data_IF_084897067570
#
_entry.id   IF_084897067570
#
_cell.length_a   1.000
_cell.length_b   1.000
_cell.length_c   1.000
_cell.angle_alpha   90.00
_cell.angle_beta   90.00
_cell.angle_gamma   90.00
#
_symmetry.space_group_name_H-M   'P 1'
#
loop_
_entity.id
_entity.type
_entity.pdbx_description
1 polymer ?
#
# COMPACT_ATOMS: atom_id res chain seq x y z
N UNK A 1 -10.40 10.08 -13.08
CA UNK A 1 -9.90 8.67 -12.93
C UNK A 1 -10.98 7.68 -13.10
N UNK A 2 -9.96 6.63 -13.17
CA UNK A 2 -11.05 5.12 -13.83
C UNK A 2 -11.85 4.83 -13.07
N UNK A 3 -12.50 4.34 -13.20
CA UNK A 3 -13.54 3.92 -12.17
C UNK A 3 -13.88 2.34 -12.27
N UNK A 4 -13.60 1.15 -11.43
CA UNK A 4 -14.06 -0.20 -11.89
C UNK A 4 -15.14 -0.55 -10.88
N UNK A 5 -16.10 -1.68 -11.65
CA UNK A 5 -16.99 -1.96 -11.17
C UNK A 5 -16.27 -3.20 -10.54
N UNK A 6 -16.29 -3.78 -9.17
CA UNK A 6 -15.72 -4.46 -8.47
C UNK A 6 -16.60 -4.77 -7.23
N UNK A 7 -16.71 -7.02 -7.93
CA UNK A 7 -17.69 -7.47 -7.52
C UNK A 7 -16.89 -8.44 -6.43
N UNK A 8 -17.02 -8.37 -5.22
CA UNK A 8 -16.83 -9.38 -4.38
C UNK A 8 -17.45 -10.26 -3.25
N UNK A 9 -16.97 -11.76 -3.02
CA UNK A 9 -17.91 -12.04 -2.07
C UNK A 9 -17.60 -11.99 -0.72
N UNK A 10 -17.77 -11.31 0.40
CA UNK A 10 -17.61 -12.31 1.69
C UNK A 10 -17.05 -12.85 2.03
N UNK A 11 -15.95 -12.88 2.26
CA UNK A 11 -15.33 -13.92 2.97
C UNK A 11 -15.90 -14.81 4.40
N UNK A 12 -16.82 -13.82 5.20
CA UNK A 12 -17.43 -13.99 6.83
C UNK A 12 -19.15 -14.69 6.19
N UNK A 13 -19.33 -14.27 5.32
CA UNK A 13 -20.67 -14.31 5.47
C UNK A 13 -21.64 -15.03 4.01
N UNK A 14 -20.40 -14.35 3.23
CA UNK A 14 -20.62 -15.20 1.64
C UNK A 14 -21.25 -14.21 0.81
N UNK A 15 -21.87 -13.32 1.45
CA UNK A 15 -22.89 -12.25 0.52
C UNK A 15 -22.36 -12.05 -0.57
N UNK A 16 -22.75 -11.37 -1.76
CA UNK A 16 -22.12 -10.96 -2.80
C UNK A 16 -22.13 -9.72 -2.50
N UNK A 17 -21.11 -9.03 -3.30
CA UNK A 17 -20.75 -7.26 -2.98
C UNK A 17 -20.99 -6.21 -4.07
N UNK A 18 -21.28 -5.69 -4.43
CA UNK A 18 -20.77 -4.62 -5.95
C UNK A 18 -20.71 -3.11 -5.20
N UNK A 19 -19.74 -3.09 -5.93
CA UNK A 19 -18.79 -1.62 -5.41
C UNK A 19 -18.39 -0.63 -6.77
N UNK A 20 -18.16 0.78 -7.03
CA UNK A 20 -17.63 1.39 -8.11
C UNK A 20 -16.38 1.79 -7.63
N UNK A 21 -15.54 1.12 -7.46
CA UNK A 21 -14.09 1.79 -6.92
C UNK A 21 -12.66 2.99 -7.69
N UNK A 22 -12.54 4.00 -7.24
CA UNK A 22 -11.61 4.51 -8.09
C UNK A 22 -9.90 3.52 -8.05
N UNK A 23 -9.39 3.77 -9.46
CA UNK A 23 -8.63 2.63 -9.50
C UNK A 23 -8.07 3.85 -10.57
N UNK A 24 -6.38 4.79 -9.87
CA UNK A 24 -6.14 4.99 -10.83
C UNK A 24 -4.12 4.67 -11.25
N UNK A 25 -3.59 5.04 -12.33
CA UNK A 25 -2.84 4.13 -12.83
C UNK A 25 -1.86 4.11 -11.81
N UNK A 26 -1.08 3.01 -12.33
CA UNK A 26 0.36 2.80 -12.08
C UNK A 26 1.48 3.48 -12.34
N UNK A 27 2.24 4.36 -11.37
CA UNK A 27 2.39 4.38 -9.69
C UNK A 27 1.09 4.41 -8.74
N UNK A 28 0.95 5.33 -9.27
CA UNK A 28 -0.45 5.77 -8.37
C UNK A 28 -1.29 4.18 -7.99
N UNK A 29 -2.29 4.44 -6.75
CA UNK A 29 -2.31 3.54 -5.87
C UNK A 29 -4.22 4.42 -5.57
N UNK A 30 -5.23 3.49 -5.08
CA UNK A 30 -6.77 3.96 -4.48
C UNK A 30 -6.51 2.84 -3.20
N UNK A 31 -7.01 3.08 -1.95
CA UNK A 31 -6.93 1.95 -1.02
C UNK A 31 -8.58 2.57 -0.82
N UNK A 32 -9.69 1.23 -0.04
CA UNK A 32 -10.77 1.71 0.36
C UNK A 32 -11.15 0.61 0.78
N UNK A 33 -12.19 0.78 1.79
CA UNK A 33 -12.62 -0.15 2.48
C UNK A 33 -13.95 -0.65 2.04
N UNK A 34 -13.89 -2.45 1.86
CA UNK A 34 -14.46 -2.85 0.91
C UNK A 34 -15.56 -3.36 2.27
N UNK A 35 -16.76 -2.59 2.77
CA UNK A 35 -17.50 -3.03 4.00
C UNK A 35 -18.80 -4.06 3.01
N UNK A 36 -18.91 -5.24 3.93
CA UNK A 36 -19.88 -6.35 3.35
C UNK A 36 -21.08 -5.21 3.87
N UNK A 37 -22.27 -5.89 2.73
CA UNK A 37 -23.64 -5.13 2.96
C UNK A 37 -24.50 -6.08 4.02
N UNK A 38 -24.19 -7.52 3.93
CA UNK A 38 -24.93 -8.56 4.95
C UNK A 38 -24.13 -8.61 5.94
N UNK A 39 -23.09 -8.61 6.53
CA UNK A 39 -22.68 -9.21 8.08
C UNK A 39 -21.57 -7.28 8.42
N UNK A 40 -22.01 -6.84 7.52
CA UNK A 40 -20.92 -4.81 8.31
C UNK A 40 -19.46 -5.36 8.01
N UNK A 41 -19.26 -6.71 8.11
CA UNK A 41 -17.14 -6.91 8.22
C UNK A 41 -16.93 -5.72 6.99
N UNK A 42 -15.87 -5.51 7.42
CA UNK A 42 -14.64 -4.63 6.54
C UNK A 42 -13.33 -5.12 6.58
N UNK A 43 -13.33 -5.23 5.03
CA UNK A 43 -12.00 -5.53 4.77
C UNK A 43 -11.31 -4.15 3.89
N UNK A 44 -9.92 -3.87 3.66
CA UNK A 44 -9.31 -3.27 2.81
C UNK A 44 -9.28 -3.70 0.85
N UNK A 45 -9.27 -2.76 0.11
CA UNK A 45 -8.65 -3.26 -0.80
C UNK A 45 -7.52 -2.06 -1.17
N UNK A 46 -6.74 -2.22 -1.78
CA UNK A 46 -5.70 -1.91 -2.64
C UNK A 46 -5.63 -1.95 -4.26
N UNK A 47 -6.21 -0.77 -5.17
CA UNK A 47 -6.03 -1.13 -6.83
C UNK A 47 -5.24 0.07 -7.65
N UNK A 48 -4.90 -0.19 -8.59
CA UNK A 48 -4.00 0.49 -9.46
C UNK A 48 -3.98 -0.44 -10.83
N UNK A 49 -4.08 0.88 -12.02
CA UNK A 49 -4.43 0.33 -12.92
C UNK A 49 -3.10 0.07 -13.93
N UNK A 50 -2.59 -1.03 -14.63
CA UNK A 50 -1.91 -1.42 -15.39
C UNK A 50 -1.53 0.04 -16.25
N UNK A 51 -0.23 0.45 -16.27
CA UNK A 51 0.29 1.66 -17.27
C UNK A 51 -0.01 1.25 -18.61
N UNK A 52 0.18 0.22 -19.61
CA UNK A 52 0.70 -0.30 -20.48
C UNK A 52 -1.30 -0.91 -20.89
N UNK A 53 -2.49 -1.39 -20.57
CA UNK A 53 -3.36 -1.83 -20.42
C UNK A 53 -4.63 -1.10 -19.59
N UNK A 54 -6.00 -1.14 -20.16
CA UNK A 54 -7.14 -1.16 -19.43
C UNK A 54 -7.05 -2.10 -18.05
N UNK A 55 -6.36 -2.97 -17.63
CA UNK A 55 -6.63 -3.81 -16.79
C UNK A 55 -5.91 -3.53 -15.38
N UNK A 56 -6.88 -3.84 -14.32
CA UNK A 56 -5.83 -3.05 -13.15
C UNK A 56 -5.36 -4.71 -12.20
N UNK A 57 -5.03 -4.29 -11.48
CA UNK A 57 -4.59 -5.09 -10.19
C UNK A 57 -5.03 -4.58 -8.87
N UNK A 58 -4.95 -5.75 -8.11
CA UNK A 58 -5.99 -5.14 -6.44
C UNK A 58 -4.83 -6.15 -5.68
N UNK A 59 -5.08 -5.96 -4.22
CA UNK A 59 -4.75 -6.29 -3.31
C UNK A 59 -5.73 -6.21 -2.11
N UNK A 60 -6.40 -7.53 -1.38
CA UNK A 60 -7.53 -7.60 -0.62
C UNK A 60 -6.38 -8.12 0.58
N UNK A 61 -6.82 -7.15 1.81
CA UNK A 61 -5.88 -7.65 3.05
C UNK A 61 -6.98 -6.77 4.35
N UNK A 62 -6.84 -7.67 5.34
CA UNK A 62 -7.71 -7.14 6.50
C UNK A 62 -6.58 -6.00 7.33
N UNK A 63 -5.23 -5.65 6.86
CA UNK A 63 -4.38 -4.70 7.20
C UNK A 63 -4.59 -3.76 6.46
N UNK A 64 -4.11 -2.43 6.76
CA UNK A 64 -3.87 -1.37 6.22
C UNK A 64 -1.98 -1.29 5.85
N UNK A 65 -1.89 -1.89 4.75
CA UNK A 65 -0.66 -2.00 4.20
C UNK A 65 0.55 -0.61 3.92
N UNK A 66 -0.29 0.18 3.69
CA UNK A 66 0.14 1.65 4.00
C UNK A 66 0.60 1.94 5.87
N UNK A 67 0.45 1.88 6.20
CA UNK A 67 0.13 2.10 7.92
C UNK A 67 1.16 1.13 8.39
N UNK A 68 1.65 -0.10 7.83
CA UNK A 68 2.38 -1.12 8.31
C UNK A 68 3.36 -0.81 8.16
N UNK A 69 3.30 -0.75 6.53
CA UNK A 69 4.97 0.16 5.69
C UNK A 69 5.58 1.31 6.65
N UNK A 70 5.11 2.18 6.94
CA UNK A 70 5.04 3.47 8.22
C UNK A 70 5.79 3.10 9.12
N UNK A 71 4.74 2.30 9.76
CA UNK A 71 4.88 1.74 10.84
C UNK A 71 6.00 0.90 11.10
N UNK A 72 6.83 0.42 10.23
CA UNK A 72 7.93 -0.31 10.18
C UNK A 72 9.34 0.88 9.99
N UNK A 73 9.01 1.55 8.97
CA UNK A 73 9.46 2.48 8.88
C UNK A 73 10.39 3.88 10.04
N UNK A 74 9.22 3.97 10.95
CA UNK A 74 8.89 4.75 12.31
C UNK A 74 9.91 3.93 13.01
N UNK A 75 9.36 2.43 13.38
CA UNK A 75 10.24 1.61 14.09
C UNK A 75 11.65 1.51 14.42
N UNK A 76 12.02 1.46 13.03
CA UNK A 76 13.38 1.46 12.42
C UNK A 76 14.01 2.28 12.87
N UNK A 77 13.98 3.78 11.97
CA UNK A 77 14.57 4.97 12.82
C UNK A 77 14.80 4.97 14.13
N UNK A 78 13.81 4.83 15.01
CA UNK A 78 13.99 4.91 16.48
C UNK A 78 14.55 4.05 17.04
N UNK A 79 14.88 3.00 16.44
CA UNK A 79 15.65 1.94 17.01
C UNK A 79 17.37 2.60 16.64
N UNK A 80 17.13 2.99 14.93
CA UNK A 80 18.70 3.73 14.76
C UNK A 80 19.18 4.39 15.37
N UNK A 81 18.37 5.74 15.92
CA UNK A 81 18.54 7.48 16.55
C UNK A 81 19.10 6.85 17.88
N UNK A 82 19.05 5.75 18.67
CA UNK A 82 20.35 5.20 19.69
C UNK A 82 21.76 5.02 19.40
N UNK A 83 21.85 4.50 18.30
CA UNK A 83 23.09 4.30 17.91
C UNK A 83 23.59 5.25 16.89
N UNK A 84 22.63 6.48 16.11
CA UNK A 84 22.70 7.50 15.17
C UNK A 84 23.84 8.32 16.80
N UNK A 85 22.70 8.44 17.65
CA UNK A 85 23.54 9.03 18.96
C UNK A 85 24.85 9.05 19.71
N UNK A 86 25.00 7.60 19.92
CA UNK A 86 26.28 7.22 19.81
C UNK A 86 27.31 7.20 19.10
N UNK A 87 27.11 7.22 17.94
CA UNK A 87 28.03 7.90 16.69
C UNK A 87 28.28 9.45 16.68
N UNK A 88 27.30 9.89 17.20
CA UNK A 88 27.79 11.86 17.55
C UNK A 88 28.63 12.03 18.44
N UNK A 89 28.38 11.34 19.33
CA UNK A 89 29.21 11.41 20.59
C UNK A 89 30.59 11.30 20.41
N UNK A 90 30.76 9.81 19.31
CA UNK A 90 32.13 9.78 19.15
C UNK A 90 32.92 10.89 18.01
N UNK A 91 32.19 11.81 17.30
CA UNK A 91 32.58 12.64 16.10
C UNK A 91 32.24 11.94 15.14
N UNK A 92 31.46 10.79 14.77
CA UNK A 92 30.95 10.64 13.15
C UNK A 92 29.95 11.11 12.80
N UNK A 93 29.90 10.97 11.76
CA UNK A 93 28.37 11.04 11.29
C UNK A 93 27.93 10.49 9.95
N UNK A 94 26.48 9.81 10.71
CA UNK A 94 25.79 9.10 10.27
C UNK A 94 24.81 9.47 9.30
N UNK A 95 24.73 9.23 7.84
CA UNK A 95 24.26 9.62 6.75
C UNK A 95 22.89 8.57 6.99
N UNK A 96 21.78 8.36 7.00
CA UNK A 96 21.04 7.12 6.74
C UNK A 96 20.24 7.38 5.74
N UNK A 97 20.21 6.99 4.13
CA UNK A 97 19.70 7.29 3.17
C UNK A 97 18.09 6.54 3.56
N UNK A 98 17.65 6.90 3.63
CA UNK A 98 15.70 6.21 3.84
C UNK A 98 15.14 6.26 2.71
N UNK A 99 14.88 5.07 2.08
CA UNK A 99 13.70 5.49 1.10
C UNK A 99 12.49 5.93 0.95
N UNK A 100 12.18 7.12 0.47
CA UNK A 100 10.81 7.93 0.74
C UNK A 100 9.92 7.69 -0.40
N UNK A 101 9.51 5.89 -0.27
CA UNK A 101 8.71 5.33 -1.71
C UNK A 101 9.41 3.45 -0.79
N UNK A 102 7.62 2.99 -1.16
CA UNK A 102 8.00 1.97 -1.07
C UNK A 102 7.03 0.56 -2.54
N UNK A 103 8.28 0.60 -3.61
CA UNK A 103 7.66 -0.53 -4.07
C UNK A 103 6.69 -1.70 -4.12
N UNK A 104 5.33 -1.72 -4.22
CA UNK A 104 5.25 -3.40 -4.80
C UNK A 104 4.61 -3.43 -6.10
N UNK A 105 5.75 -4.68 -6.53
CA UNK A 105 6.14 -4.96 -7.97
C UNK A 105 4.74 -5.85 -7.99
N UNK A 106 4.10 -5.75 -9.42
CA UNK A 106 3.12 -6.27 -9.88
C UNK A 106 3.41 -6.46 -11.16
N UNK A 107 2.66 -7.75 -12.03
CA UNK A 107 3.04 -8.04 -13.36
C UNK A 107 1.63 -8.29 -13.44
N UNK A 108 1.13 -7.45 -14.49
CA UNK A 108 -0.03 -7.53 -15.21
C UNK A 108 -0.55 -8.86 -16.39
N UNK A 109 -1.30 -9.07 -16.44
CA UNK A 109 -1.60 -10.44 -17.33
C UNK A 109 -1.15 -9.97 -18.49
N UNK A 110 -1.24 -8.78 -19.00
CA UNK A 110 -0.38 -8.80 -20.81
C UNK A 110 0.87 -8.58 -20.34
N UNK A 111 1.00 -8.76 -19.86
CA UNK A 111 2.66 -8.77 -19.27
C UNK A 111 3.63 -7.98 -18.69
N UNK A 112 2.87 -6.72 -18.74
CA UNK A 112 3.56 -5.67 -18.36
C UNK A 112 3.92 -5.68 -16.95
N UNK A 113 5.16 -5.41 -16.57
CA UNK A 113 5.67 -5.50 -15.16
C UNK A 113 5.96 -3.85 -14.75
N UNK A 114 5.15 -3.97 -13.42
CA UNK A 114 5.05 -2.27 -12.91
C UNK A 114 5.49 -2.40 -11.19
N UNK A 115 5.52 -1.19 -10.74
CA UNK A 115 5.42 -1.25 -9.66
C UNK A 115 4.27 0.50 -8.58
N UNK A 116 3.70 0.15 -7.96
CA UNK A 116 2.49 0.67 -6.97
C UNK A 116 3.72 1.53 -6.23
N UNK A 117 3.49 2.40 -6.00
CA UNK A 117 4.51 3.25 -4.90
C UNK A 117 3.50 3.54 -3.80
N UNK A 118 3.99 3.16 -2.90
CA UNK A 118 3.97 3.08 -1.73
C UNK A 118 4.27 4.22 -0.94
N UNK A 119 3.66 5.74 -0.71
CA UNK A 119 4.69 6.86 0.05
C UNK A 119 5.01 6.48 1.47
N UNK A 120 6.38 6.56 2.04
CA UNK A 120 6.73 6.26 3.46
C UNK A 120 6.77 7.47 3.35
N UNK A 121 5.96 7.79 4.66
CA UNK A 121 6.01 9.13 5.67
C UNK A 121 7.43 9.76 5.76
N UNK A 122 7.25 11.03 5.82
CA UNK A 122 8.77 11.50 6.73
C UNK A 122 9.02 11.52 8.03
N UNK A 123 9.83 11.56 8.79
CA UNK A 123 9.91 11.26 9.91
C UNK A 123 10.14 12.95 10.82
N UNK A 124 9.76 13.67 10.56
CA UNK A 124 9.91 15.00 11.00
C UNK A 124 9.62 14.83 12.58
#
# INVERSE_FOLDING_TARGET
MPNVEFEYYCYRCGSKNALTLQCPSAPQYQIQDLRCRGCGDATKVLLSHCPNCSRYVYWITDFDLPAIVGGFARYMVQNMQAMIDRAAQQGATIGVDTPDRYPIRSSCACGAKFAVEIRIPDLD
#
